data_IF_300882059805
#
_entry.id   IF_300882059805
#
_cell.length_a   1.000
_cell.length_b   1.000
_cell.length_c   1.000
_cell.angle_alpha   90.00
_cell.angle_beta   90.00
_cell.angle_gamma   90.00
#
_symmetry.space_group_name_H-M   'P 1'
#
loop_
_entity.id
_entity.type
_entity.pdbx_description
1 polymer ?
#
# COMPACT_ATOMS: atom_id res chain seq x y z
N UNK A 1 -0.59 -12.81 1.79
CA UNK A 1 1.22 -12.77 2.99
C UNK A 1 2.35 -12.76 2.25
N UNK A 2 3.44 -12.70 3.21
CA UNK A 2 4.75 -13.24 2.87
C UNK A 2 5.27 -14.10 3.86
N UNK A 3 6.02 -15.41 3.34
CA UNK A 3 5.98 -16.48 3.73
C UNK A 3 7.86 -16.84 3.60
N UNK A 4 8.43 -17.37 4.69
CA UNK A 4 9.81 -17.60 4.96
C UNK A 4 10.04 -19.05 4.17
N UNK A 5 11.03 -18.81 2.93
CA UNK A 5 11.55 -20.44 2.55
C UNK A 5 12.95 -20.85 2.98
N UNK A 6 12.61 -21.81 3.81
CA UNK A 6 13.62 -22.47 4.04
C UNK A 6 15.12 -23.79 3.38
N UNK A 7 16.18 -23.75 4.00
CA UNK A 7 16.74 -25.13 3.18
C UNK A 7 16.79 -25.86 4.58
N UNK A 8 16.48 -27.10 4.16
CA UNK A 8 15.88 -28.25 4.96
C UNK A 8 16.97 -28.78 4.80
N UNK A 9 18.30 -28.74 4.47
CA UNK A 9 19.18 -29.66 3.99
C UNK A 9 20.63 -28.94 5.54
N UNK A 10 20.28 -27.77 5.75
CA UNK A 10 21.29 -27.02 7.34
C UNK A 10 20.65 -27.28 8.14
N UNK A 11 21.59 -27.36 9.90
CA UNK A 11 21.40 -27.18 11.31
C UNK A 11 21.82 -26.29 12.36
N UNK A 12 21.22 -25.71 11.69
CA UNK A 12 19.67 -25.33 12.08
C UNK A 12 19.71 -24.92 10.62
N UNK A 13 17.93 -24.88 10.13
CA UNK A 13 17.52 -24.49 9.09
C UNK A 13 17.83 -23.22 8.90
N UNK A 14 18.73 -22.86 7.45
CA UNK A 14 18.85 -21.55 7.18
C UNK A 14 17.94 -20.90 5.98
N UNK A 15 17.64 -19.15 6.53
CA UNK A 15 16.25 -18.87 5.11
C UNK A 15 16.80 -19.24 3.94
N UNK A 16 16.60 -19.56 2.58
CA UNK A 16 16.61 -19.05 1.33
C UNK A 16 16.18 -17.64 1.11
N UNK A 17 14.98 -17.21 0.64
CA UNK A 17 14.33 -15.85 0.41
C UNK A 17 12.76 -15.99 1.24
N UNK A 18 12.59 -14.66 0.72
CA UNK A 18 11.30 -14.87 1.53
C UNK A 18 10.23 -13.98 0.36
N UNK A 19 9.16 -14.65 0.15
CA UNK A 19 8.29 -14.68 -0.91
C UNK A 19 6.78 -14.32 -1.21
N UNK A 20 5.64 -13.95 -1.43
CA UNK A 20 4.41 -13.79 -1.50
C UNK A 20 3.48 -14.80 -1.41
N UNK A 21 2.60 -15.25 -1.25
CA UNK A 21 1.20 -15.83 -1.29
C UNK A 21 0.19 -15.36 -0.95
N UNK A 22 -0.49 -15.73 -1.75
CA UNK A 22 -2.12 -15.45 -2.34
C UNK A 22 -2.45 -16.57 -2.05
N UNK A 23 -3.59 -16.70 -0.71
CA UNK A 23 -4.54 -17.52 -0.22
C UNK A 23 -5.65 -17.51 -0.72
N UNK A 24 -6.63 -18.08 -1.10
CA UNK A 24 -8.30 -18.39 -0.68
C UNK A 24 -8.63 -17.89 0.69
N UNK A 25 -9.78 -18.03 0.74
CA UNK A 25 -10.68 -18.20 2.40
C UNK A 25 -10.43 -19.10 2.87
N UNK A 26 -10.38 -20.07 1.79
CA UNK A 26 -10.64 -21.77 2.96
C UNK A 26 -8.76 -22.33 2.59
N UNK A 27 -8.09 -21.30 2.37
CA UNK A 27 -6.55 -20.94 2.78
C UNK A 27 -6.31 -22.16 2.10
N UNK A 28 -6.97 -22.45 0.32
CA UNK A 28 -6.30 -22.82 -0.68
C UNK A 28 -5.21 -22.03 -1.29
N UNK A 29 -4.53 -22.75 -2.15
CA UNK A 29 -3.84 -21.53 -2.95
C UNK A 29 -4.71 -20.20 -4.16
N UNK A 30 -4.23 -19.32 -4.54
CA UNK A 30 -5.25 -18.64 -5.78
C UNK A 30 -4.72 -19.42 -7.00
N UNK A 31 -5.80 -19.49 -7.22
CA UNK A 31 -5.81 -20.21 -8.96
C UNK A 31 -7.33 -19.55 -9.48
N UNK A 32 -7.47 -18.53 -10.23
CA UNK A 32 -8.78 -17.93 -10.90
C UNK A 32 -8.00 -16.67 -11.87
N UNK A 33 -8.90 -16.29 -12.58
CA UNK A 33 -9.08 -15.42 -13.02
C UNK A 33 -7.72 -15.00 -14.25
N UNK A 34 -7.30 -16.31 -14.70
CA UNK A 34 -6.10 -16.49 -15.46
C UNK A 34 -4.60 -16.84 -14.70
N UNK A 35 -4.63 -16.51 -13.64
CA UNK A 35 -3.35 -16.69 -12.68
C UNK A 35 -3.54 -17.48 -11.95
N UNK A 36 -2.34 -17.91 -11.86
CA UNK A 36 -1.38 -19.13 -11.15
C UNK A 36 -0.55 -19.63 -9.52
N UNK A 37 -1.24 -18.92 -8.53
CA UNK A 37 -0.04 -18.47 -7.03
C UNK A 37 -0.31 -20.22 -6.34
N UNK A 38 -0.44 -21.36 -7.40
CA UNK A 38 -0.33 -22.62 -6.53
C UNK A 38 1.08 -22.53 -6.54
N UNK A 39 1.87 -22.26 -7.35
CA UNK A 39 3.39 -22.16 -6.96
C UNK A 39 3.88 -20.68 -7.39
N UNK A 40 4.29 -20.12 -5.81
CA UNK A 40 5.13 -19.01 -5.92
C UNK A 40 5.81 -18.22 -6.63
N UNK A 41 6.37 -17.02 -6.68
CA UNK A 41 7.63 -16.87 -7.47
C UNK A 41 8.79 -16.87 -6.23
N UNK A 42 9.92 -17.82 -6.79
CA UNK A 42 11.06 -18.34 -6.64
C UNK A 42 12.18 -17.24 -6.41
N UNK A 43 12.33 -16.35 -6.99
CA UNK A 43 13.49 -15.20 -7.44
C UNK A 43 13.58 -14.05 -6.20
N UNK A 44 13.12 -14.10 -5.14
CA UNK A 44 12.88 -13.26 -4.48
C UNK A 44 14.56 -12.82 -3.33
N UNK A 45 15.50 -13.35 -3.95
CA UNK A 45 17.09 -13.58 -3.29
C UNK A 45 17.04 -13.84 -1.84
N UNK A 46 18.41 -14.17 -1.37
CA UNK A 46 18.82 -14.50 -0.33
C UNK A 46 19.19 -13.06 1.14
N UNK A 47 19.02 -13.74 1.92
CA UNK A 47 19.00 -12.12 2.92
C UNK A 47 20.12 -12.12 3.10
N UNK A 48 20.65 -10.86 3.40
CA UNK A 48 21.74 -10.79 3.66
C UNK A 48 22.72 -10.69 4.92
N UNK A 49 21.81 -10.51 5.75
CA UNK A 49 22.14 -11.01 7.43
C UNK A 49 20.42 -10.69 7.85
N UNK A 50 20.93 -11.44 8.89
CA UNK A 50 19.43 -12.34 9.99
C UNK A 50 19.88 -12.47 11.36
N UNK A 51 20.25 -10.93 11.67
CA UNK A 51 21.57 -10.71 13.32
C UNK A 51 20.97 -9.40 13.98
N UNK A 52 19.68 -10.09 15.13
CA UNK A 52 19.24 -8.48 15.52
C UNK A 52 20.23 -7.56 16.34
N UNK A 53 21.72 -8.18 16.67
CA UNK A 53 22.41 -7.42 17.30
C UNK A 53 23.51 -6.43 16.39
N UNK A 54 23.08 -6.72 14.86
CA UNK A 54 23.73 -6.06 13.89
C UNK A 54 22.95 -5.45 13.59
N UNK A 55 21.57 -5.70 12.56
CA UNK A 55 20.99 -4.60 12.56
C UNK A 55 19.30 -4.85 13.19
N UNK A 56 18.58 -3.96 13.49
CA UNK A 56 17.24 -4.39 13.36
C UNK A 56 16.15 -5.36 12.49
N UNK A 57 15.95 -6.42 12.54
CA UNK A 57 15.02 -7.52 12.24
C UNK A 57 13.99 -6.42 11.21
N UNK A 58 13.99 -7.17 9.78
CA UNK A 58 13.42 -6.81 8.39
C UNK A 58 12.50 -7.57 8.30
N UNK A 59 10.63 -7.12 9.16
CA UNK A 59 10.03 -8.13 8.86
C UNK A 59 8.78 -7.65 7.85
N UNK A 60 8.40 -8.38 6.80
CA UNK A 60 7.99 -7.97 5.64
C UNK A 60 6.35 -8.09 5.73
N UNK A 61 5.95 -6.94 5.66
CA UNK A 61 4.48 -6.49 5.72
C UNK A 61 4.02 -6.25 4.56
N UNK A 62 3.22 -7.20 3.72
CA UNK A 62 2.86 -6.87 2.53
C UNK A 62 1.94 -5.58 2.17
N UNK A 63 1.67 -4.68 1.15
CA UNK A 63 0.91 -3.83 0.69
C UNK A 63 0.42 -4.53 -0.78
N UNK A 64 -0.88 -4.28 -0.74
CA UNK A 64 -1.51 -4.90 -1.85
C UNK A 64 -2.40 -4.09 -2.80
N UNK A 65 -1.77 -3.05 -3.71
CA UNK A 65 -2.58 -1.70 -4.39
C UNK A 65 -2.21 -2.27 -5.23
N UNK A 66 -3.39 -1.54 -6.33
CA UNK A 66 -3.02 -0.83 -7.96
C UNK A 66 -2.55 0.05 -8.07
N UNK A 67 -0.88 -0.50 -8.37
CA UNK A 67 0.16 0.43 -8.58
C UNK A 67 0.41 1.32 -10.08
N UNK A 68 -0.42 0.76 -11.40
CA UNK A 68 -0.40 1.02 -12.69
C UNK A 68 -2.01 1.45 -13.14
N UNK A 69 -2.84 1.97 -12.41
CA UNK A 69 -3.91 1.72 -12.41
C UNK A 69 -4.85 1.41 -13.26
N UNK A 70 -4.52 -0.60 -13.35
CA UNK A 70 -5.09 -1.23 -14.34
C UNK A 70 -6.10 -1.82 -14.14
N UNK A 71 -6.55 -1.65 -12.83
CA UNK A 71 -7.53 -2.32 -12.52
C UNK A 71 -7.23 -3.62 -11.43
N UNK A 72 -5.95 -4.17 -11.85
CA UNK A 72 -5.32 -5.36 -11.29
C UNK A 72 -4.50 -4.57 -9.82
N UNK A 73 -4.18 -5.83 -8.90
CA UNK A 73 -3.57 -5.44 -7.67
C UNK A 73 -2.02 -6.02 -7.59
N UNK A 74 -1.01 -5.60 -7.80
CA UNK A 74 0.22 -5.87 -6.98
C UNK A 74 0.78 -5.99 -6.25
N UNK A 75 1.67 -6.80 -5.17
CA UNK A 75 1.68 -7.33 -4.14
C UNK A 75 3.22 -6.84 -3.66
N UNK A 76 3.64 -5.62 -2.88
CA UNK A 76 4.46 -5.04 -2.70
C UNK A 76 4.99 -5.26 -1.42
N UNK A 77 6.87 -5.43 -0.51
CA UNK A 77 7.39 -5.45 0.38
C UNK A 77 8.64 -5.76 0.37
N UNK A 78 8.91 -4.91 2.02
CA UNK A 78 10.15 -5.20 1.97
C UNK A 78 10.62 -7.02 2.55
N UNK A 79 12.18 -6.93 2.12
CA UNK A 79 12.68 -8.02 2.44
C UNK A 79 14.12 -8.31 3.33
N UNK A 80 14.18 -9.16 3.81
CA UNK A 80 15.80 -9.19 4.25
C UNK A 80 17.37 -9.65 3.49
N UNK A 81 16.71 -9.46 2.10
CA UNK A 81 17.68 -9.39 0.94
C UNK A 81 18.12 -8.21 0.98
N UNK A 82 18.10 -6.93 1.29
CA UNK A 82 17.46 -5.70 1.27
C UNK A 82 16.89 -4.78 0.15
N UNK A 83 16.09 -5.10 -0.18
CA UNK A 83 15.11 -5.23 -1.40
C UNK A 83 13.60 -4.84 -1.05
N UNK A 84 13.08 -3.49 -1.70
CA UNK A 84 11.59 -3.81 -1.86
C UNK A 84 10.99 -4.21 -3.42
N UNK A 85 10.04 -5.22 -2.94
CA UNK A 85 9.68 -6.09 -3.97
C UNK A 85 8.57 -4.95 -4.65
N UNK A 86 8.06 -5.63 -6.00
CA UNK A 86 6.69 -5.32 -6.21
C UNK A 86 6.61 -6.88 -7.28
N UNK A 87 5.62 -7.41 -6.95
CA UNK A 87 5.03 -8.45 -7.66
C UNK A 87 3.90 -8.23 -8.63
N UNK A 88 3.68 -8.19 -9.89
CA UNK A 88 2.32 -8.72 -10.53
C UNK A 88 1.59 -9.42 -10.49
N UNK A 89 0.40 -10.21 -10.57
CA UNK A 89 -0.21 -11.29 -10.70
C UNK A 89 0.16 -12.22 -11.42
N UNK A 90 1.14 -11.71 -12.48
CA UNK A 90 1.76 -12.84 -13.55
C UNK A 90 3.33 -13.26 -12.65
N UNK A 91 3.24 -13.06 -11.45
CA UNK A 91 4.24 -13.68 -10.34
C UNK A 91 5.86 -12.89 -11.09
N UNK A 92 5.75 -11.88 -11.82
CA UNK A 92 7.03 -11.11 -12.61
C UNK A 92 7.04 -9.91 -11.21
N UNK A 93 8.09 -9.22 -11.25
CA UNK A 93 8.62 -7.87 -11.08
C UNK A 93 8.59 -7.27 -12.56
N UNK A 94 8.15 -5.87 -12.91
CA UNK A 94 8.46 -4.85 -13.95
C UNK A 94 8.88 -4.07 -13.19
N UNK A 95 9.05 -3.15 -14.72
CA UNK A 95 10.43 -2.00 -14.65
C UNK A 95 11.49 -2.25 -14.34
N UNK A 96 11.76 -1.11 -13.15
CA UNK A 96 12.88 -1.34 -12.23
C UNK A 96 12.62 -2.22 -10.69
N UNK A 97 11.48 -2.66 -10.53
CA UNK A 97 11.34 -3.45 -9.17
C UNK A 97 12.59 -4.59 -9.79
N UNK A 98 13.01 -5.46 -8.69
CA UNK A 98 12.93 -4.98 -7.47
C UNK A 98 13.63 -3.48 -6.79
N UNK A 99 13.22 -3.04 -6.12
CA UNK A 99 14.20 -1.51 -5.97
C UNK A 99 15.06 -1.98 -4.60
N UNK A 100 16.47 -1.84 -4.39
CA UNK A 100 17.38 -1.94 -3.60
C UNK A 100 18.01 -1.02 -2.92
N UNK A 101 17.49 -1.01 -1.75
CA UNK A 101 17.70 -0.17 -0.79
C UNK A 101 19.19 0.32 0.11
N UNK A 102 19.61 -1.69 0.00
CA UNK A 102 20.95 -2.57 0.10
C UNK A 102 22.31 -1.55 -0.33
N UNK A 103 23.18 -1.50 -0.48
CA UNK A 103 24.54 -1.11 -1.57
C UNK A 103 25.87 -1.08 -0.84
N UNK A 104 25.92 -2.55 -1.09
CA UNK A 104 27.34 -2.98 -0.72
C UNK A 104 28.53 -1.67 -0.42
N UNK A 105 28.73 -1.11 -1.45
CA UNK A 105 29.85 0.06 -1.35
C UNK A 105 29.55 1.08 -0.40
N UNK A 106 28.66 1.04 0.23
CA UNK A 106 28.05 2.10 1.53
C UNK A 106 29.12 1.17 2.42
N UNK A 107 29.18 0.36 2.56
CA UNK A 107 29.88 -0.86 3.94
C UNK A 107 28.99 -1.05 4.93
N UNK A 108 27.97 -0.78 4.94
CA UNK A 108 27.01 -1.13 6.06
C UNK A 108 25.72 -1.92 5.37
N UNK A 109 25.06 -2.34 6.14
CA UNK A 109 23.20 -2.78 5.80
C UNK A 109 22.81 -1.67 6.18
N UNK A 110 21.63 -2.27 5.49
CA UNK A 110 20.21 -1.14 4.70
C UNK A 110 19.10 -2.07 4.80
N UNK A 111 17.74 -1.84 5.69
CA UNK A 111 16.45 -2.22 5.70
C UNK A 111 15.08 -1.77 5.32
N UNK A 112 14.51 -1.76 5.09
CA UNK A 112 13.41 -0.73 4.36
C UNK A 112 12.24 -1.14 4.82
N UNK A 113 11.29 -0.74 5.24
CA UNK A 113 9.61 -0.41 6.08
C UNK A 113 9.00 -1.00 4.93
N UNK A 114 7.74 -1.38 5.69
CA UNK A 114 6.55 -1.19 5.39
C UNK A 114 6.08 -0.19 4.06
N UNK A 115 5.96 -0.18 2.99
CA UNK A 115 5.35 0.97 2.29
C UNK A 115 4.27 1.72 2.65
N UNK A 116 4.16 2.76 2.49
CA UNK A 116 2.66 3.61 1.94
C UNK A 116 2.42 3.92 0.78
N UNK A 117 1.34 3.71 0.10
CA UNK A 117 1.12 4.35 -1.48
C UNK A 117 -0.17 5.07 -1.66
N UNK A 118 0.45 5.64 -2.29
CA UNK A 118 -0.68 6.98 -2.67
C UNK A 118 -0.30 7.40 -4.37
N UNK A 119 -1.63 7.64 -5.34
CA UNK A 119 -0.75 8.68 -6.12
C UNK A 119 -1.38 9.79 -5.98
N UNK A 120 0.29 10.52 -5.85
CA UNK A 120 0.54 11.60 -5.38
C UNK A 120 -0.10 13.31 -6.25
N UNK A 121 0.04 12.74 -7.51
CA UNK A 121 0.18 13.78 -8.56
C UNK A 121 -1.15 13.64 -9.23
N UNK A 122 -2.20 12.77 -8.84
CA UNK A 122 -3.55 12.08 -9.57
C UNK A 122 -3.24 11.86 -10.72
N UNK A 123 -2.30 11.30 -11.45
CA UNK A 123 -1.68 10.89 -12.48
C UNK A 123 -2.47 9.42 -13.10
N UNK A 124 -3.01 8.97 -12.35
CA UNK A 124 -3.93 7.02 -12.36
C UNK A 124 -2.35 5.95 -12.26
N UNK A 125 -1.41 6.44 -11.78
CA UNK A 125 -0.39 5.77 -11.25
C UNK A 125 0.28 6.25 -9.87
N UNK A 126 0.53 5.17 -8.81
CA UNK A 126 0.69 5.11 -7.83
C UNK A 126 2.10 5.45 -7.27
N UNK A 127 2.87 6.25 -6.25
CA UNK A 127 3.73 5.94 -6.04
C UNK A 127 3.96 5.45 -4.72
N UNK A 128 5.06 4.97 -4.15
CA UNK A 128 5.81 4.16 -3.05
C UNK A 128 6.47 4.93 -2.10
N UNK A 129 6.13 4.86 -1.16
CA UNK A 129 7.05 5.85 -0.09
C UNK A 129 7.32 4.80 0.95
N UNK A 130 8.45 4.68 1.58
CA UNK A 130 8.88 4.02 2.44
C UNK A 130 10.09 4.57 3.30
N UNK A 131 10.48 4.10 4.66
CA UNK A 131 11.45 4.70 5.36
C UNK A 131 12.26 3.36 5.09
N UNK A 132 14.05 4.16 5.59
CA UNK A 132 15.05 2.71 5.89
C UNK A 132 15.43 2.96 7.30
N UNK A 133 16.36 2.02 7.59
CA UNK A 133 17.52 1.98 9.29
C UNK A 133 18.81 1.27 8.53
N UNK A 134 19.39 1.68 9.04
CA UNK A 134 20.73 0.90 8.87
C UNK A 134 21.22 0.25 10.25
N UNK A 135 22.28 -0.47 9.65
CA UNK A 135 23.46 -1.13 10.51
C UNK A 135 23.49 -0.74 12.17
N UNK A 136 23.72 -1.04 13.03
CA UNK A 136 24.10 -0.22 14.82
C UNK A 136 25.41 0.06 14.23
N UNK A 137 25.92 0.82 15.21
CA UNK A 137 27.30 1.29 15.49
C UNK A 137 27.68 2.32 13.81
N UNK A 138 27.06 2.27 13.06
CA UNK A 138 27.49 2.76 11.82
C UNK A 138 27.45 4.58 11.88
N UNK A 139 26.98 4.86 12.85
CA UNK A 139 27.05 6.44 12.93
C UNK A 139 26.01 7.02 11.63
N UNK A 140 25.68 6.22 10.93
CA UNK A 140 24.49 6.49 10.09
C UNK A 140 23.15 6.47 10.00
N UNK A 141 22.61 7.07 9.70
CA UNK A 141 21.05 7.34 9.43
C UNK A 141 20.58 6.72 8.00
N UNK A 142 18.75 6.32 8.21
CA UNK A 142 18.37 5.83 7.00
C UNK A 142 18.06 6.87 6.39
N UNK A 143 17.21 6.17 5.09
CA UNK A 143 16.91 7.64 4.40
C UNK A 143 15.18 7.67 4.34
N UNK A 144 14.30 8.61 3.69
CA UNK A 144 13.31 8.38 3.16
C UNK A 144 13.52 8.05 1.73
N UNK A 145 12.31 7.37 1.16
CA UNK A 145 12.35 6.97 -0.32
C UNK A 145 10.84 7.43 -1.01
N UNK A 146 10.91 7.69 -2.23
CA UNK A 146 9.77 7.87 -3.05
C UNK A 146 9.86 7.38 -4.70
N UNK A 147 9.25 6.35 -5.11
CA UNK A 147 9.43 5.95 -6.21
C UNK A 147 7.99 6.04 -6.94
N UNK A 148 8.03 6.25 -8.14
CA UNK A 148 6.93 5.55 -9.46
C UNK A 148 6.73 4.57 -9.13
N UNK A 149 5.83 4.08 -9.77
CA UNK A 149 4.96 2.98 -10.01
C UNK A 149 5.85 1.65 -11.11
N UNK A 150 6.92 2.32 -11.33
CA UNK A 150 7.91 1.62 -12.27
C UNK A 150 9.31 1.06 -11.09
N UNK A 151 9.56 1.71 -10.19
CA UNK A 151 10.66 1.49 -9.07
C UNK A 151 11.39 2.48 -9.41
N UNK A 152 11.08 3.91 -10.33
CA UNK A 152 12.33 5.02 -10.90
C UNK A 152 12.28 6.03 -9.30
N UNK A 153 13.25 6.44 -8.64
CA UNK A 153 13.84 6.92 -7.55
C UNK A 153 13.05 8.31 -8.15
N UNK A 154 11.95 8.93 -7.38
CA UNK A 154 11.58 10.19 -7.80
C UNK A 154 12.29 11.10 -6.60
N UNK A 155 12.22 10.88 -5.36
CA UNK A 155 12.85 11.31 -4.48
C UNK A 155 13.80 10.35 -3.45
N UNK A 156 15.16 11.01 -2.53
CA UNK A 156 15.30 10.03 -2.24
C UNK A 156 16.35 10.76 -0.86
N UNK A 157 15.89 11.12 0.04
CA UNK A 157 17.33 11.85 1.15
C UNK A 157 17.26 11.04 2.39
N UNK A 158 18.27 11.43 3.33
CA UNK A 158 19.09 11.18 4.16
C UNK A 158 17.74 12.03 5.55
N UNK A 159 17.53 10.82 6.51
CA UNK A 159 16.62 11.06 7.33
C UNK A 159 17.64 11.89 8.66
N UNK A 160 16.95 12.76 9.61
CA UNK A 160 17.90 13.24 10.34
C UNK A 160 18.87 12.61 11.27
N UNK A 161 19.84 12.96 11.98
CA UNK A 161 20.81 12.18 12.13
C UNK A 161 20.66 11.65 13.69
N UNK A 162 21.15 10.98 14.59
CA UNK A 162 20.30 10.43 15.37
C UNK A 162 20.86 11.75 16.67
N UNK A 163 19.91 11.66 17.32
CA UNK A 163 19.93 12.37 19.01
C UNK A 163 20.30 11.72 19.85
N UNK A 164 20.40 10.51 19.68
CA UNK A 164 20.93 9.42 20.62
C UNK A 164 21.33 8.40 20.18
N UNK A 165 22.02 7.52 20.42
CA UNK A 165 22.57 5.89 20.00
C UNK A 165 23.49 6.31 18.87
N UNK A 166 23.85 5.43 17.90
CA UNK A 166 25.30 4.96 17.14
C UNK A 166 24.77 4.74 15.65
N UNK A 167 23.18 4.88 15.54
CA UNK A 167 22.52 4.86 14.18
C UNK A 167 20.99 5.21 14.25
N UNK A 168 20.37 5.36 13.15
CA UNK A 168 19.18 6.04 13.05
C UNK A 168 18.40 5.47 11.51
N UNK A 169 16.88 5.59 12.06
CA UNK A 169 15.83 4.93 10.81
C UNK A 169 14.49 5.08 11.39
N UNK A 170 13.74 4.81 10.45
CA UNK A 170 12.47 4.45 10.44
C UNK A 170 12.38 2.70 10.55
N UNK A 171 11.42 2.42 11.48
CA UNK A 171 11.43 0.83 11.52
C UNK A 171 9.68 0.64 11.30
N UNK A 172 9.07 1.60 11.61
CA UNK A 172 7.55 1.23 11.19
C UNK A 172 7.13 2.00 9.73
N UNK A 173 6.23 1.48 9.59
CA UNK A 173 5.51 1.99 8.44
C UNK A 173 5.21 3.60 8.29
N UNK A 174 5.34 4.10 7.31
CA UNK A 174 4.97 6.19 7.24
C UNK A 174 3.44 6.01 7.42
N UNK A 175 3.05 6.88 7.42
CA UNK A 175 1.81 7.60 7.72
C UNK A 175 1.67 8.73 6.72
N UNK A 176 0.71 8.79 5.88
CA UNK A 176 0.22 10.52 5.52
C UNK A 176 -1.32 10.55 5.81
N UNK A 177 -0.72 12.07 6.50
CA UNK A 177 -1.88 12.66 6.59
C UNK A 177 -1.67 14.59 6.48
N UNK A 178 -2.75 15.00 6.17
CA UNK A 178 -3.24 16.20 6.34
C UNK A 178 -3.01 17.15 8.06
N UNK A 179 -2.01 17.08 8.33
CA UNK A 179 -1.59 17.75 9.93
C UNK A 179 -1.69 19.07 10.24
N UNK A 180 -1.08 19.44 9.02
CA UNK A 180 -0.96 21.45 9.18
C UNK A 180 -1.98 22.29 8.90
N UNK A 181 -3.23 21.78 7.98
CA UNK A 181 -4.41 22.05 7.44
C UNK A 181 -4.22 23.09 6.16
N UNK A 182 -2.86 22.55 5.46
CA UNK A 182 -2.59 23.52 3.83
C UNK A 182 -3.27 21.75 3.21
N UNK A 183 -3.72 22.15 1.79
CA UNK A 183 -4.36 20.99 1.30
C UNK A 183 -3.88 20.17 0.73
N UNK A 184 -2.28 19.82 1.31
CA UNK A 184 -1.39 18.96 0.79
C UNK A 184 -1.81 17.66 1.87
N UNK A 185 -0.84 16.76 1.66
CA UNK A 185 -0.50 15.46 2.63
C UNK A 185 1.30 15.70 3.13
N UNK A 186 1.05 15.33 4.58
CA UNK A 186 2.37 15.61 4.90
C UNK A 186 2.67 13.69 5.39
N UNK A 187 4.25 13.00 5.31
CA UNK A 187 4.34 11.98 5.52
C UNK A 187 4.93 12.32 7.11
N UNK A 188 4.54 11.49 7.83
CA UNK A 188 4.65 11.19 9.43
C UNK A 188 5.23 9.94 9.34
N UNK A 189 6.77 10.12 9.89
CA UNK A 189 7.46 8.80 10.26
C UNK A 189 8.23 8.93 12.04
N UNK A 190 8.37 7.92 12.72
CA UNK A 190 9.05 7.51 13.72
C UNK A 190 10.36 6.99 13.44
N UNK A 191 11.05 7.88 14.20
CA UNK A 191 12.51 7.27 13.92
C UNK A 191 13.12 6.89 15.19
N UNK A 192 13.99 5.68 15.13
CA UNK A 192 14.34 4.93 16.27
C UNK A 192 15.34 6.20 17.32
N UNK A 193 16.00 7.21 17.20
CA UNK A 193 16.62 7.80 17.43
C UNK A 193 16.73 9.47 17.31
N UNK A 194 15.68 9.73 16.46
CA UNK A 194 16.15 11.34 16.22
C UNK A 194 14.64 12.06 16.24
N UNK A 195 13.23 11.28 16.76
CA UNK A 195 12.20 11.32 17.47
C UNK A 195 11.13 11.49 16.06
N UNK A 196 9.75 11.94 16.13
CA UNK A 196 8.97 12.00 15.20
C UNK A 196 9.40 13.25 14.29
N UNK A 197 9.56 12.69 12.72
CA UNK A 197 9.49 14.08 11.70
C UNK A 197 8.71 13.73 10.79
N UNK A 198 8.22 14.96 10.41
CA UNK A 198 7.00 15.38 9.25
C UNK A 198 7.86 15.75 8.52
N UNK A 199 7.26 15.42 6.60
CA UNK A 199 7.60 15.95 5.80
C UNK A 199 6.34 16.68 5.24
N UNK A 200 6.71 17.77 4.91
CA UNK A 200 5.38 18.12 3.95
C UNK A 200 5.86 17.54 2.56
N UNK A 201 4.39 17.22 1.78
CA UNK A 201 4.77 16.70 0.01
C UNK A 201 3.91 17.68 -0.22
N UNK A 202 4.23 19.06 -1.01
CA UNK A 202 3.48 20.30 -1.65
C UNK A 202 3.24 19.48 -2.62
N UNK A 203 2.14 20.37 -2.88
CA UNK A 203 1.47 20.05 -4.57
C UNK A 203 0.37 18.58 -4.23
N UNK A 204 0.08 17.88 -3.35
CA UNK A 204 -0.66 16.72 -3.27
C UNK A 204 -1.94 16.64 -2.86
N UNK A 205 -2.45 17.94 -2.87
CA UNK A 205 -4.08 18.62 -2.94
C UNK A 205 -4.77 17.85 -3.30
N UNK A 206 -4.98 17.06 -4.76
CA UNK A 206 -5.45 16.03 -5.37
C UNK A 206 -4.91 14.51 -4.99
N UNK A 207 -3.70 14.19 -4.34
CA UNK A 207 -3.87 13.29 -3.82
C UNK A 207 -4.66 12.14 -3.50
N UNK A 208 -4.70 10.90 -4.08
CA UNK A 208 -5.09 9.73 -3.64
C UNK A 208 -4.50 8.56 -3.31
N UNK A 209 -4.65 8.94 -1.90
CA UNK A 209 -3.90 7.80 -0.80
C UNK A 209 -5.00 6.23 -1.13
N UNK A 210 -3.90 5.47 -1.28
CA UNK A 210 -4.06 4.20 -1.55
C UNK A 210 -4.03 3.13 -0.38
N UNK A 211 -2.97 3.48 0.16
CA UNK A 211 -2.44 2.71 1.44
C UNK A 211 -1.98 3.74 2.07
N UNK A 212 -2.50 4.64 2.94
CA UNK A 212 -1.88 5.51 3.64
C UNK A 212 -1.25 5.58 5.42
N UNK A 213 -1.58 3.94 5.72
CA UNK A 213 -0.49 3.76 6.85
C UNK A 213 -0.38 2.30 7.24
N UNK A 214 0.72 2.01 8.19
CA UNK A 214 0.94 0.39 8.41
C UNK A 214 -0.56 -0.17 8.67
N UNK A 215 -0.57 -1.47 7.65
CA UNK A 215 -1.32 -2.32 7.57
C UNK A 215 -2.97 -1.96 6.73
N UNK A 216 -2.80 -0.54 6.20
CA UNK A 216 -3.37 0.05 5.04
C UNK A 216 -4.63 0.56 6.11
N UNK A 217 -4.83 0.79 7.61
CA UNK A 217 -5.71 1.62 8.09
C UNK A 217 -5.11 2.02 9.80
N UNK A 218 -6.06 2.56 9.93
CA UNK A 218 -5.89 3.27 11.71
C UNK A 218 -6.14 1.41 12.29
N UNK A 219 -7.36 0.76 12.03
CA UNK A 219 -7.41 -0.92 12.57
C UNK A 219 -5.74 -1.38 12.25
N UNK A 220 -5.56 -1.35 11.93
CA UNK A 220 -4.15 -2.13 11.29
C UNK A 220 -4.32 -3.75 10.86
N UNK A 221 -5.80 -3.50 9.89
CA UNK A 221 -6.13 -5.41 10.18
C UNK A 221 -6.20 -5.53 8.33
N UNK A 222 -5.76 -4.55 7.17
CA UNK A 222 -5.63 -4.87 5.89
C UNK A 222 -7.08 -4.60 5.38
N UNK A 223 -7.06 -3.24 4.79
CA UNK A 223 -8.12 -2.74 4.08
C UNK A 223 -8.85 -4.17 3.51
N UNK A 224 -10.09 -4.65 3.37
CA UNK A 224 -10.57 -4.92 2.07
C UNK A 224 -10.40 -4.65 1.14
N UNK A 225 -9.63 -4.50 0.12
CA UNK A 225 -9.53 -3.81 -1.29
C UNK A 225 -10.98 -4.62 -1.82
N UNK A 226 -12.23 -4.76 -1.56
CA UNK A 226 -13.44 -3.99 -2.52
C UNK A 226 -13.25 -2.63 -3.01
N UNK A 227 -13.17 -2.74 -4.07
CA UNK A 227 -13.52 -1.20 -4.84
C UNK A 227 -15.00 -1.26 -4.22
N UNK A 228 -14.67 -0.38 -2.80
CA UNK A 228 -15.46 0.84 -3.57
C UNK A 228 -14.75 1.61 -4.53
N UNK A 229 -15.02 1.38 -5.64
CA UNK A 229 -15.60 2.41 -6.69
C UNK A 229 -15.78 3.11 -5.68
N UNK A 230 -15.98 4.19 -4.94
CA UNK A 230 -16.80 5.82 -4.72
C UNK A 230 -18.04 5.24 -5.28
N UNK A 231 -19.10 4.44 -4.37
CA UNK A 231 -20.43 4.21 -5.16
C UNK A 231 -20.69 5.23 -5.74
N UNK A 232 -20.81 5.58 -7.18
CA UNK A 232 -21.31 6.40 -7.55
C UNK A 232 -22.91 6.96 -7.35
N UNK A 233 -22.81 8.11 -6.77
CA UNK A 233 -24.19 8.58 -6.11
C UNK A 233 -25.31 7.90 -7.38
N UNK A 234 -26.09 6.96 -7.28
CA UNK A 234 -27.22 6.75 -8.01
C UNK A 234 -27.11 5.52 -9.08
N UNK A 235 -25.45 4.93 -8.81
CA UNK A 235 -25.37 3.40 -9.05
C UNK A 235 -25.40 2.35 -7.78
N UNK A 236 -26.82 1.85 -7.71
CA UNK A 236 -26.94 1.29 -6.56
C UNK A 236 -26.99 -0.60 -6.66
N UNK A 237 -26.46 -0.88 -8.09
CA UNK A 237 -26.60 -2.37 -8.34
C UNK A 237 -24.67 -2.87 -8.68
N UNK A 238 -23.99 -1.31 -8.40
CA UNK A 238 -22.67 -1.53 -8.32
C UNK A 238 -21.54 -1.67 -9.39
N UNK A 239 -22.52 -1.64 -10.78
CA UNK A 239 -22.47 -1.88 -12.12
C UNK A 239 -21.44 -1.36 -12.57
N UNK A 240 -21.26 -0.09 -12.14
CA UNK A 240 -20.13 1.19 -12.82
C UNK A 240 -21.20 2.05 -13.60
N UNK A 241 -22.61 1.81 -13.58
CA UNK A 241 -23.44 2.82 -14.69
C UNK A 241 -24.64 3.53 -13.51
N UNK A 242 -24.91 4.12 -13.97
CA UNK A 242 -26.77 4.95 -13.16
C UNK A 242 -27.15 4.79 -14.66
N UNK A 243 -28.30 3.69 -14.69
CA UNK A 243 -29.07 3.78 -15.05
C UNK A 243 -30.59 3.38 -14.98
N UNK A 244 -31.64 2.60 -15.58
CA UNK A 244 -32.79 2.77 -14.96
C UNK A 244 -33.01 1.69 -14.22
N UNK A 245 -32.12 0.59 -13.58
CA UNK A 245 -32.12 -0.44 -13.19
C UNK A 245 -31.74 0.21 -11.74
N UNK A 246 -31.10 1.28 -11.43
CA UNK A 246 -30.83 1.89 -10.25
C UNK A 246 -32.27 2.52 -9.83
N UNK A 247 -32.65 3.55 -10.59
CA UNK A 247 -34.18 4.08 -10.00
C UNK A 247 -35.05 3.03 -9.51
N UNK A 248 -35.20 1.62 -10.39
CA UNK A 248 -36.18 0.58 -9.58
C UNK A 248 -35.99 0.19 -8.01
N UNK A 249 -34.33 0.14 -7.86
CA UNK A 249 -33.93 -0.41 -6.36
C UNK A 249 -33.61 1.33 -5.43
N UNK A 250 -33.57 2.52 -5.96
CA UNK A 250 -34.34 3.49 -4.84
C UNK A 250 -35.75 3.51 -4.79
N UNK A 251 -36.37 3.31 -6.05
CA UNK A 251 -37.98 3.28 -5.35
C UNK A 251 -38.27 2.09 -4.14
N UNK A 252 -37.91 1.24 -4.44
CA UNK A 252 -38.07 -0.09 -3.36
C UNK A 252 -37.42 0.57 -2.17
N UNK A 253 -36.38 1.11 -2.27
CA UNK A 253 -35.88 1.58 -0.15
C UNK A 253 -36.73 2.63 -0.18
N UNK A 254 -37.04 3.46 -0.96
CA UNK A 254 -38.16 4.41 -0.75
C UNK A 254 -39.35 4.38 -0.09
N UNK A 255 -39.98 3.25 -0.75
CA UNK A 255 -40.91 2.43 0.12
C UNK A 255 -41.13 1.58 0.71
N UNK A 256 -39.74 1.12 0.91
CA UNK A 256 -39.40 0.53 2.33
C UNK A 256 -39.17 1.21 4.02
N UNK A 257 -39.06 2.40 3.76
CA UNK A 257 -38.39 3.42 4.62
C UNK A 257 -36.88 2.57 5.04
N UNK A 258 -36.06 2.30 3.76
CA UNK A 258 -34.60 1.82 3.72
C UNK A 258 -33.67 3.05 3.69
N UNK A 259 -32.40 2.82 4.19
CA UNK A 259 -31.32 3.77 3.68
C UNK A 259 -30.49 3.64 3.05
N UNK A 260 -29.74 4.05 2.06
CA UNK A 260 -28.42 3.48 1.22
C UNK A 260 -28.34 4.81 0.84
N UNK A 261 -27.24 5.29 1.21
CA UNK A 261 -26.34 6.44 0.95
C UNK A 261 -26.33 6.64 -0.49
N UNK A 262 -26.05 5.93 -1.54
CA UNK A 262 -25.94 6.23 -2.37
C UNK A 262 -27.65 6.12 -3.67
N UNK A 263 -28.27 6.06 -2.18
CA UNK A 263 -29.40 6.76 -3.10
C UNK A 263 -30.37 7.99 -2.22
N UNK A 264 -29.29 8.65 -1.62
CA UNK A 264 -29.94 9.80 -0.49
C UNK A 264 -28.84 10.66 -1.74
N UNK A 265 -29.88 11.33 -2.85
CA UNK A 265 -28.67 12.26 -3.69
C UNK A 265 -28.58 13.45 -3.35
N UNK A 266 -29.48 14.28 -2.33
CA UNK A 266 -29.64 15.80 -1.68
C UNK A 266 -28.39 15.28 -0.15
N UNK A 267 -28.61 14.42 0.26
CA UNK A 267 -27.85 14.23 1.66
C UNK A 267 -28.75 14.51 2.54
N UNK A 268 -29.76 14.36 2.54
CA UNK A 268 -31.19 15.13 3.63
C UNK A 268 -31.19 14.05 4.44
N UNK A 269 -30.56 12.61 4.71
CA UNK A 269 -31.04 11.62 5.56
C UNK A 269 -31.87 10.38 5.01
N UNK A 270 -32.40 11.27 4.30
CA UNK A 270 -34.07 10.31 3.91
C UNK A 270 -34.13 9.79 2.15
N UNK A 271 -33.80 8.40 1.69
CA UNK A 271 -34.30 8.02 0.52
C UNK A 271 -35.66 8.71 0.05
N UNK A 272 -36.11 9.08 -1.00
CA UNK A 272 -37.44 9.23 -1.00
C UNK A 272 -37.57 9.41 -2.89
N UNK A 273 -38.58 9.75 -2.91
CA UNK A 273 -39.11 9.69 -4.72
C UNK A 273 -38.19 10.61 -4.99
N UNK A 274 -38.00 11.90 -4.41
CA UNK A 274 -37.42 12.75 -5.05
C UNK A 274 -35.75 12.32 -5.39
N UNK A 275 -35.34 11.55 -4.27
CA UNK A 275 -33.70 11.03 -4.88
C UNK A 275 -34.39 9.71 -6.20
N UNK A 276 -34.97 8.95 -6.68
CA UNK A 276 -35.28 7.90 -7.17
C UNK A 276 -35.83 9.00 -8.60
N UNK A 277 -35.90 10.00 -8.59
CA UNK A 277 -36.04 10.88 -9.58
C UNK A 277 -34.85 11.67 -10.33
N UNK A 278 -33.87 12.28 -9.01
CA UNK A 278 -32.59 12.94 -9.62
C UNK A 278 -31.65 11.11 -10.42
N UNK A 279 -31.82 10.22 -9.99
CA UNK A 279 -31.09 9.28 -10.36
C UNK A 279 -31.50 9.33 -11.85
N UNK A 280 -32.86 8.68 -11.64
CA UNK A 280 -33.91 9.14 -13.47
C UNK A 280 -33.02 10.00 -13.76
N UNK A 281 -32.99 11.36 -13.95
CA UNK A 281 -32.30 12.31 -14.86
C UNK A 281 -31.22 11.99 -15.21
N UNK A 282 -29.99 11.29 -14.09
CA UNK A 282 -28.99 11.26 -14.69
C UNK A 282 -28.80 10.27 -15.27
N UNK A 283 -29.50 8.72 -14.99
CA UNK A 283 -29.64 7.71 -16.35
C UNK A 283 -30.20 8.27 -17.49
N UNK A 284 -30.53 9.33 -17.73
CA UNK A 284 -30.75 10.05 -19.41
C UNK A 284 -29.73 10.76 -19.68
N UNK A 285 -28.82 11.00 -19.28
CA UNK A 285 -28.15 12.12 -19.57
C UNK A 285 -26.57 11.59 -20.04
N UNK A 286 -26.30 10.08 -19.82
CA UNK A 286 -25.70 9.16 -20.07
C UNK A 286 -25.68 8.31 -21.20
#
# INVERSE_FOLDING_TARGET
>A
MIGDVHDCHTSPYTDLYNTPYILNSDRSRFNADGFDWTTPPIEAGAPIIQDYAVIENAQPNPVTVDLNGDGRIEILYPSYDGRMHAFWLDKTEHGNWPYSVYCASEGFYRFATEPVVADLDNDGNAEVIFGSWVQKETERTGKLHILDYNGNVIHEMDLPPAKSGDWNGVLAAPTLADIDGDSDLELVLNTAHSGVVAYDLPGTAGARVLWGTGRGSYYRNGPSMINSAVSQKGDLDCDGSVTSADVLIALKIAVSGGYNSAADMDENGYVNVLDARTILQLAAEG
#
